data_IF_987069336721
#
_entry.id   IF_987069336721
#
_cell.length_a   1.000
_cell.length_b   1.000
_cell.length_c   1.000
_cell.angle_alpha   90.00
_cell.angle_beta   90.00
_cell.angle_gamma   90.00
#
_symmetry.space_group_name_H-M   'P 1'
#
loop_
_entity.id
_entity.type
_entity.pdbx_description
1 polymer ?
#
# COMPACT_ATOMS: atom_id res chain seq x y z
N UNK A 1 -2.56 -11.05 -18.69
CA UNK A 1 -3.20 -9.65 -18.48
C UNK A 1 -1.93 -9.06 -17.07
N UNK A 2 -2.42 -9.53 -15.90
CA UNK A 2 -1.51 -9.36 -14.66
C UNK A 2 -0.51 -9.12 -15.04
N UNK A 3 0.45 -9.94 -15.07
CA UNK A 3 1.97 -9.41 -15.51
C UNK A 3 2.52 -8.16 -16.27
N UNK A 4 1.30 -8.34 -17.08
CA UNK A 4 1.55 -6.99 -18.39
C UNK A 4 1.31 -5.12 -17.05
N UNK A 5 0.18 -5.75 -16.74
CA UNK A 5 -0.34 -4.69 -15.89
C UNK A 5 1.12 -4.41 -14.77
N UNK A 6 1.40 -5.57 -14.10
CA UNK A 6 2.42 -5.13 -13.07
C UNK A 6 3.78 -4.88 -13.66
N UNK A 7 4.27 -5.09 -14.65
CA UNK A 7 5.47 -3.95 -15.32
C UNK A 7 5.46 -2.66 -15.55
N UNK A 8 3.79 -2.74 -15.75
CA UNK A 8 3.57 -1.23 -15.89
C UNK A 8 3.82 -0.75 -14.57
N UNK A 9 3.15 -1.25 -13.44
CA UNK A 9 2.99 -0.66 -12.18
C UNK A 9 4.88 -0.73 -12.16
N UNK A 10 5.06 -1.27 -12.21
CA UNK A 10 7.03 -1.18 -11.78
C UNK A 10 7.51 -0.01 -12.63
N UNK A 11 7.15 0.10 -13.72
CA UNK A 11 7.49 1.52 -14.44
C UNK A 11 7.62 2.86 -13.48
N UNK A 12 5.80 3.11 -13.59
CA UNK A 12 5.55 3.98 -12.84
C UNK A 12 5.73 4.08 -11.63
N UNK A 13 5.82 3.07 -10.60
CA UNK A 13 6.69 3.02 -9.22
C UNK A 13 8.14 3.76 -9.22
N UNK A 14 8.68 3.11 -10.57
CA UNK A 14 10.05 3.88 -10.80
C UNK A 14 10.12 5.03 -11.30
N UNK A 15 9.20 6.09 -11.89
CA UNK A 15 8.94 7.23 -12.02
C UNK A 15 8.85 7.95 -10.74
N UNK A 16 7.53 7.38 -9.89
CA UNK A 16 7.29 7.93 -9.19
C UNK A 16 8.30 7.93 -7.91
N UNK A 17 8.97 6.46 -7.33
CA UNK A 17 10.15 6.43 -6.74
C UNK A 17 11.19 7.63 -6.99
N UNK A 18 11.34 7.87 -7.64
CA UNK A 18 12.15 9.68 -7.90
C UNK A 18 11.78 10.39 -7.52
N UNK A 19 10.25 10.53 -7.17
CA UNK A 19 9.97 11.51 -5.73
C UNK A 19 9.71 11.32 -4.65
N UNK A 20 9.23 9.78 -4.38
CA UNK A 20 9.18 9.18 -3.43
C UNK A 20 9.85 7.63 -3.33
N UNK A 21 10.62 7.70 -2.55
CA UNK A 21 11.49 5.91 -2.61
C UNK A 21 10.41 5.19 -1.91
N UNK A 22 10.19 5.70 -0.91
CA UNK A 22 8.93 4.64 -0.29
C UNK A 22 7.73 4.01 -1.19
N UNK A 23 7.40 4.05 -2.36
CA UNK A 23 6.39 3.76 -3.41
C UNK A 23 6.17 2.51 -2.95
N UNK A 24 4.56 2.17 -2.89
CA UNK A 24 4.10 1.19 -3.18
C UNK A 24 3.70 0.76 -4.54
N UNK A 25 3.74 1.42 -5.40
CA UNK A 25 2.58 0.78 -6.87
C UNK A 25 4.10 -0.07 -7.39
N UNK A 26 5.23 0.23 -7.12
CA UNK A 26 6.25 -0.52 -7.65
C UNK A 26 6.24 -2.00 -6.90
N UNK A 27 6.39 -1.74 -5.77
CA UNK A 27 5.48 -3.29 -4.92
C UNK A 27 4.54 -3.69 -5.18
N UNK A 28 4.05 -2.66 -5.38
CA UNK A 28 2.60 -4.21 -5.44
C UNK A 28 2.78 -4.82 -7.56
N UNK A 29 3.32 -3.75 -8.40
CA UNK A 29 3.87 -3.84 -9.38
C UNK A 29 4.61 -5.44 -9.77
N UNK A 30 6.04 -5.50 -8.62
CA UNK A 30 6.73 -6.62 -9.03
C UNK A 30 6.11 -7.88 -8.33
N UNK A 31 5.29 -7.81 -6.75
CA UNK A 31 4.71 -9.23 -6.89
C UNK A 31 3.70 -9.42 -7.57
N UNK A 32 3.09 -8.40 -8.35
CA UNK A 32 2.26 -9.05 -9.24
C UNK A 32 2.64 -9.39 -10.53
N UNK A 33 4.13 -9.07 -11.05
CA UNK A 33 5.24 -9.66 -11.97
C UNK A 33 5.58 -10.99 -11.68
N UNK A 34 5.89 -11.13 -10.37
CA UNK A 34 6.22 -12.54 -9.99
C UNK A 34 5.18 -13.49 -9.68
N UNK A 35 4.39 -13.16 -9.19
CA UNK A 35 3.22 -14.01 -8.78
C UNK A 35 1.94 -14.43 -10.00
N UNK A 36 2.03 -13.36 -10.90
CA UNK A 36 0.83 -13.63 -12.14
C UNK A 36 0.82 -14.82 -12.63
N UNK A 37 1.40 -16.01 -12.67
CA UNK A 37 1.29 -17.54 -12.94
C UNK A 37 0.91 -17.92 -11.95
N UNK A 38 0.84 -17.60 -10.68
CA UNK A 38 0.48 -18.46 -9.41
C UNK A 38 -1.33 -17.96 -9.07
N UNK A 39 -1.01 -16.61 -8.96
CA UNK A 39 -2.56 -16.06 -9.30
C UNK A 39 -3.74 -16.26 -10.13
N UNK A 40 -3.11 -16.54 -11.61
CA UNK A 40 -3.57 -16.85 -13.12
C UNK A 40 -4.10 -18.40 -12.81
N UNK A 41 -3.58 -19.36 -12.04
CA UNK A 41 -3.59 -20.86 -12.20
C UNK A 41 -3.44 -21.25 -10.87
N UNK A 42 -4.34 -20.01 -9.61
CA UNK A 42 -4.76 -20.89 -8.27
C UNK A 42 -3.66 -21.98 -7.79
N UNK A 43 -2.73 -21.73 -7.64
CA UNK A 43 -1.41 -22.90 -6.83
C UNK A 43 -1.60 -22.35 -5.75
N UNK A 44 -2.47 -22.58 -4.59
CA UNK A 44 -2.77 -22.26 -3.30
C UNK A 44 -2.14 -22.39 -2.46
N UNK A 45 -1.89 -24.20 -2.18
CA UNK A 45 -0.97 -24.68 -1.74
C UNK A 45 0.48 -23.80 -1.60
N UNK A 46 1.40 -23.98 -2.50
CA UNK A 46 2.27 -22.99 -2.79
C UNK A 46 2.02 -21.51 -2.64
N UNK A 47 0.95 -20.92 -2.68
CA UNK A 47 0.54 -19.42 -2.10
C UNK A 47 0.69 -19.07 -0.41
N UNK A 48 0.10 -20.04 -0.15
CA UNK A 48 0.32 -20.66 1.20
C UNK A 48 1.61 -20.51 2.25
N UNK A 49 2.68 -21.62 1.51
CA UNK A 49 3.50 -21.90 1.94
C UNK A 49 4.72 -20.82 1.99
N UNK A 50 4.55 -19.77 0.48
CA UNK A 50 5.12 -18.66 0.73
C UNK A 50 4.76 -17.49 1.30
N UNK A 51 4.05 -17.59 1.91
CA UNK A 51 3.20 -16.76 2.55
C UNK A 51 3.39 -16.96 3.94
N UNK A 52 3.60 -17.97 4.37
CA UNK A 52 4.44 -18.65 6.05
C UNK A 52 5.68 -18.42 6.17
N UNK A 53 6.41 -18.65 4.88
CA UNK A 53 7.84 -18.21 4.85
C UNK A 53 8.12 -16.65 4.98
N UNK A 54 7.49 -16.02 4.15
CA UNK A 54 7.50 -14.36 4.52
C UNK A 54 7.28 -13.35 5.58
N UNK A 55 6.09 -14.71 6.19
CA UNK A 55 5.48 -13.70 7.33
C UNK A 55 6.53 -14.13 8.34
N UNK A 56 7.33 -15.56 8.29
CA UNK A 56 8.07 -15.54 9.36
C UNK A 56 9.31 -14.96 9.06
N UNK A 57 9.63 -14.46 7.99
CA UNK A 57 11.32 -13.98 7.10
C UNK A 57 10.68 -12.86 7.94
N UNK A 58 9.80 -12.13 7.58
CA UNK A 58 9.43 -10.46 8.06
C UNK A 58 9.29 -10.20 9.07
N UNK A 59 8.85 -11.41 9.90
CA UNK A 59 9.13 -10.93 11.82
C UNK A 59 10.76 -11.47 11.93
N UNK A 60 11.45 -12.01 11.39
CA UNK A 60 12.80 -12.44 11.96
C UNK A 60 13.38 -11.17 11.43
N UNK A 61 13.19 -10.60 10.10
CA UNK A 61 13.74 -9.43 10.16
C UNK A 61 13.53 -8.02 10.93
N UNK A 62 11.93 -8.00 10.80
CA UNK A 62 11.53 -6.64 12.51
C UNK A 62 12.14 -6.93 13.77
N UNK A 63 12.49 -8.50 13.87
CA UNK A 63 13.04 -8.38 15.16
C UNK A 63 14.59 -8.38 15.39
N UNK A 64 15.46 -8.56 13.91
CA UNK A 64 16.23 -8.10 13.93
C UNK A 64 16.86 -6.38 14.53
N UNK A 65 16.15 -6.08 13.12
CA UNK A 65 15.76 -4.43 13.87
C UNK A 65 15.37 -4.04 15.14
N UNK A 66 14.28 -4.50 15.80
CA UNK A 66 14.34 -4.17 17.58
C UNK A 66 15.30 -4.52 18.03
N UNK A 67 16.53 -5.94 17.74
CA UNK A 67 17.77 -5.55 18.43
C UNK A 67 18.51 -4.41 18.28
N UNK A 68 19.02 -4.25 17.06
CA UNK A 68 19.48 -3.21 16.45
C UNK A 68 19.25 -1.55 17.43
N UNK A 69 18.14 -1.12 16.94
CA UNK A 69 17.41 -0.50 17.63
C UNK A 69 17.91 -0.16 19.21
N UNK A 70 17.28 -1.28 20.13
CA UNK A 70 17.57 -1.23 21.38
C UNK A 70 19.17 -0.99 22.17
N UNK A 71 19.61 -1.49 21.10
CA UNK A 71 21.20 -2.06 21.38
C UNK A 71 21.72 -0.25 21.71
N UNK A 72 21.10 0.40 20.71
CA UNK A 72 21.88 1.72 20.58
C UNK A 72 22.74 1.64 19.16
N UNK A 73 23.30 0.83 18.69
CA UNK A 73 23.63 0.28 17.69
C UNK A 73 23.39 1.48 16.28
N UNK A 74 21.85 1.84 16.05
CA UNK A 74 21.17 2.77 15.42
C UNK A 74 22.44 4.47 15.91
N UNK A 75 22.75 4.53 16.87
CA UNK A 75 23.31 5.88 17.33
C UNK A 75 24.82 5.63 16.76
N UNK A 76 25.35 4.30 17.28
CA UNK A 76 26.62 4.49 16.77
C UNK A 76 26.74 4.24 15.01
N UNK A 77 25.90 4.01 13.98
CA UNK A 77 25.84 4.04 12.77
C UNK A 77 25.68 5.16 12.31
N UNK A 78 25.49 6.71 12.73
CA UNK A 78 25.05 7.67 12.24
C UNK A 78 23.93 7.44 11.33
N UNK A 79 23.11 6.88 11.60
CA UNK A 79 22.08 6.73 11.15
C UNK A 79 20.87 7.33 11.41
N UNK A 80 21.21 8.62 11.49
CA UNK A 80 20.26 10.17 12.37
C UNK A 80 18.71 9.43 11.45
N UNK A 81 18.13 9.22 12.65
CA UNK A 81 16.40 9.09 12.12
C UNK A 81 16.06 10.34 11.61
N UNK A 82 15.22 9.51 10.58
CA UNK A 82 14.19 10.13 9.34
C UNK A 82 14.01 11.60 9.53
N UNK A 83 15.19 12.25 9.71
CA UNK A 83 14.75 14.15 9.88
C UNK A 83 15.98 15.00 8.77
N UNK A 84 16.51 14.46 8.41
CA UNK A 84 17.39 14.92 6.76
C UNK A 84 17.05 14.64 5.56
N UNK A 85 16.38 15.60 4.92
CA UNK A 85 15.79 15.37 3.71
C UNK A 85 16.57 14.98 2.53
N UNK A 86 17.97 15.10 2.73
CA UNK A 86 19.31 15.13 2.07
C UNK A 86 20.28 13.66 2.40
N UNK A 87 19.99 12.80 3.82
CA UNK A 87 20.22 12.11 4.23
C UNK A 87 21.73 11.84 4.23
N UNK A 88 22.19 13.21 4.59
CA UNK A 88 23.83 12.55 4.89
C UNK A 88 24.59 13.19 3.81
N UNK A 89 24.36 12.71 2.62
CA UNK A 89 25.35 12.38 1.72
C UNK A 89 25.50 13.89 0.47
N UNK A 90 24.96 14.98 0.40
CA UNK A 90 24.34 16.22 -0.26
C UNK A 90 24.36 15.83 -1.84
N UNK A 91 23.67 14.45 -2.04
CA UNK A 91 23.21 14.36 -3.40
C UNK A 91 21.53 14.76 -3.63
N UNK A 92 21.41 15.23 -4.49
CA UNK A 92 20.31 15.81 -5.21
C UNK A 92 19.07 14.60 -4.43
N UNK A 93 17.81 14.84 -4.33
CA UNK A 93 16.83 13.46 -4.07
C UNK A 93 16.47 12.78 -5.27
N UNK A 94 16.62 13.16 -6.44
CA UNK A 94 16.37 12.75 -8.07
C UNK A 94 17.66 11.62 -8.16
N UNK A 95 18.98 11.97 -7.45
CA UNK A 95 20.29 10.58 -7.83
C UNK A 95 19.92 10.01 -6.70
N UNK A 96 19.91 10.07 -5.46
CA UNK A 96 19.64 9.53 -4.34
C UNK A 96 18.62 8.62 -4.33
N UNK A 97 16.74 9.58 -4.63
CA UNK A 97 15.62 8.22 -4.70
C UNK A 97 16.05 6.82 -5.18
N UNK A 98 16.02 7.37 -6.82
CA UNK A 98 16.39 5.90 -7.25
C UNK A 98 17.21 4.90 -6.68
N UNK A 99 17.85 5.34 -6.04
CA UNK A 99 19.27 4.17 -5.22
C UNK A 99 18.31 3.56 -4.56
N UNK A 100 17.80 4.19 -3.26
CA UNK A 100 16.83 3.74 -2.21
C UNK A 100 15.68 3.03 -2.92
N UNK A 101 15.05 3.01 -3.78
CA UNK A 101 13.70 2.91 -4.50
C UNK A 101 14.21 1.38 -5.08
N UNK A 102 15.71 1.28 -5.80
CA UNK A 102 15.83 0.13 -6.16
C UNK A 102 16.06 -0.90 -5.68
N UNK A 103 16.33 -0.71 -4.00
CA UNK A 103 16.94 -1.40 -2.77
C UNK A 103 15.69 -1.70 -2.24
N UNK A 104 15.10 -0.61 -1.71
CA UNK A 104 13.54 -0.79 -1.15
C UNK A 104 12.89 -1.42 -1.58
N UNK A 105 12.23 -1.38 -2.84
CA UNK A 105 11.21 -2.34 -3.34
C UNK A 105 11.05 -3.26 -3.34
N UNK A 106 12.03 -4.19 -3.84
CA UNK A 106 12.20 -5.60 -3.26
C UNK A 106 12.22 -5.87 -2.23
N UNK A 107 13.22 -5.76 -1.13
CA UNK A 107 12.65 -5.42 0.22
C UNK A 107 11.70 -5.73 0.94
N UNK A 108 10.69 -4.12 0.36
CA UNK A 108 9.37 -4.22 1.04
C UNK A 108 8.42 -5.40 0.49
N UNK A 109 8.54 -5.95 -1.27
CA UNK A 109 7.75 -6.85 -1.83
C UNK A 109 8.40 -8.21 -0.76
N UNK A 110 9.11 -8.75 -0.58
CA UNK A 110 9.65 -9.95 -0.21
C UNK A 110 9.59 -10.20 1.36
N UNK A 111 10.06 -8.82 2.09
CA UNK A 111 10.12 -9.18 3.46
C UNK A 111 8.83 -8.30 4.26
N UNK A 112 8.50 -7.89 3.51
CA UNK A 112 6.76 -7.36 4.72
C UNK A 112 5.63 -8.25 4.35
N UNK A 113 4.51 -7.98 4.95
CA UNK A 113 3.19 -8.62 5.00
C UNK A 113 2.84 -8.52 3.60
N UNK A 114 3.54 -7.81 2.70
CA UNK A 114 2.45 -7.33 1.02
C UNK A 114 2.11 -8.45 0.84
N UNK A 115 2.95 -9.87 0.47
CA UNK A 115 2.71 -10.99 0.12
C UNK A 115 1.61 -11.83 0.39
N UNK A 116 1.59 -11.96 1.59
CA UNK A 116 0.23 -12.72 2.51
C UNK A 116 -1.01 -12.35 2.40
N UNK A 117 -0.85 -10.56 2.56
CA UNK A 117 -2.07 -9.99 2.37
C UNK A 117 -2.49 -10.01 0.78
N UNK A 118 -1.39 -9.92 -0.31
CA UNK A 118 -2.14 -10.11 -1.47
C UNK A 118 -2.71 -11.49 -1.82
N UNK A 119 -2.11 -12.58 -0.89
CA UNK A 119 -2.64 -13.95 -1.49
C UNK A 119 -3.90 -14.14 -0.40
N UNK A 120 -4.23 -14.15 0.58
CA UNK A 120 -5.40 -12.97 1.48
C UNK A 120 -6.42 -12.47 0.52
N UNK A 121 -6.22 -11.53 -0.07
CA UNK A 121 -7.01 -10.60 -1.12
C UNK A 121 -7.52 -11.57 -2.22
N UNK A 122 -6.62 -12.43 -2.71
CA UNK A 122 -7.21 -13.06 -4.26
C UNK A 122 -7.49 -14.54 -3.83
N UNK A 123 -7.74 -14.68 -2.04
CA UNK A 123 -8.05 -16.21 -1.76
C UNK A 123 -9.65 -15.79 -1.56
N UNK A 124 -10.13 -14.46 -1.04
CA UNK A 124 -11.10 -13.79 -0.76
C UNK A 124 -12.25 -13.12 -2.13
N UNK A 125 -11.15 -13.23 -3.02
CA UNK A 125 -12.39 -12.90 -4.24
C UNK A 125 -12.56 -14.23 -5.26
N UNK A 126 -12.17 -15.39 -4.63
CA UNK A 126 -12.83 -16.40 -4.66
C UNK A 126 -14.04 -16.96 -4.01
N UNK A 127 -14.32 -16.60 -2.89
CA UNK A 127 -15.41 -16.86 -1.72
C UNK A 127 -16.23 -15.52 -1.73
N UNK A 128 -17.96 -15.53 -1.60
CA UNK A 128 -18.88 -14.55 -1.59
C UNK A 128 -18.51 -14.16 -0.10
N UNK A 129 -17.47 -13.86 0.21
CA UNK A 129 -17.61 -13.06 1.65
C UNK A 129 -17.60 -11.68 1.80
N UNK A 130 -16.51 -11.18 0.37
CA UNK A 130 -16.43 -9.62 0.30
C UNK A 130 -17.87 -9.34 -0.76
N UNK A 131 -18.63 -10.22 -1.41
CA UNK A 131 -19.65 -10.14 -2.21
C UNK A 131 -21.04 -9.88 -1.96
N UNK A 132 -21.03 -10.96 -0.38
CA UNK A 132 -22.26 -10.91 -0.16
C UNK A 132 -22.16 -11.19 2.06
N UNK A 133 -21.61 -9.72 1.80
CA UNK A 133 -21.03 -10.12 3.23
C UNK A 133 -22.35 -10.17 4.48
N UNK A 134 -23.30 -9.78 3.89
CA UNK A 134 -24.56 -10.21 4.57
C UNK A 134 -24.88 -11.65 5.31
N UNK A 135 -24.28 -12.84 4.32
CA UNK A 135 -24.30 -13.98 4.73
C UNK A 135 -23.66 -14.34 5.52
N UNK A 136 -22.68 -13.40 5.92
CA UNK A 136 -21.05 -14.00 6.79
C UNK A 136 -21.73 -12.84 8.08
N UNK A 137 -22.01 -12.43 8.61
CA UNK A 137 -21.96 -11.20 9.43
C UNK A 137 -21.52 -11.71 10.39
N UNK A 138 -21.86 -12.93 11.47
CA UNK A 138 -21.47 -13.18 12.52
C UNK A 138 -19.71 -13.77 11.73
N UNK A 139 -19.11 -14.19 11.12
CA UNK A 139 -17.74 -14.33 11.11
C UNK A 139 -16.62 -13.02 10.85
N UNK A 140 -17.77 -12.14 9.73
CA UNK A 140 -16.75 -10.96 9.53
C UNK A 140 -17.19 -9.73 10.87
N UNK A 141 -17.96 -10.02 11.61
CA UNK A 141 -18.09 -9.39 13.19
C UNK A 141 -16.87 -10.00 13.79
N UNK A 142 -16.79 -11.59 14.20
CA UNK A 142 -15.79 -12.00 14.51
C UNK A 142 -14.20 -11.62 14.23
N UNK A 143 -14.29 -11.61 13.41
CA UNK A 143 -12.69 -11.18 12.32
C UNK A 143 -12.47 -9.88 12.47
N UNK A 144 -13.50 -8.89 12.50
CA UNK A 144 -13.44 -7.53 12.69
C UNK A 144 -13.25 -7.17 14.28
N UNK A 145 -13.99 -7.24 15.17
CA UNK A 145 -13.39 -7.62 16.64
C UNK A 145 -12.06 -7.71 16.63
N UNK A 146 -12.14 -8.97 16.46
CA UNK A 146 -10.85 -9.98 16.60
C UNK A 146 -9.25 -9.44 16.37
N UNK A 147 -9.53 -9.04 14.96
CA UNK A 147 -8.36 -8.55 13.89
C UNK A 147 -8.22 -7.00 14.17
N UNK A 148 -9.20 -6.33 15.06
CA UNK A 148 -9.29 -4.95 15.25
C UNK A 148 -8.06 -5.07 16.67
N UNK A 149 -8.80 -5.60 17.60
CA UNK A 149 -8.40 -6.17 18.86
C UNK A 149 -7.07 -6.48 19.06
N UNK A 150 -6.80 -7.36 18.14
CA UNK A 150 -5.31 -8.18 18.08
C UNK A 150 -4.48 -7.15 17.14
N UNK A 151 -4.77 -6.18 16.40
CA UNK A 151 -3.79 -5.43 15.64
C UNK A 151 -3.54 -4.35 17.13
N UNK A 152 -4.45 -3.88 17.61
CA UNK A 152 -4.51 -2.84 18.58
C UNK A 152 -3.33 -2.94 19.63
N UNK A 153 -3.87 -4.20 20.05
CA UNK A 153 -2.76 -4.68 20.90
C UNK A 153 -1.29 -5.23 20.62
N UNK A 154 -1.31 -5.26 19.93
CA UNK A 154 0.29 -6.03 19.35
C UNK A 154 0.87 -4.49 19.13
N UNK A 155 0.09 -3.68 18.59
CA UNK A 155 1.17 -2.16 18.31
C UNK A 155 0.79 -1.34 19.71
N UNK A 156 0.73 -2.40 20.61
CA UNK A 156 0.05 -1.24 22.33
C UNK A 156 1.31 -0.55 22.72
N UNK A 157 2.72 -2.15 22.63
CA UNK A 157 3.84 -1.02 23.41
C UNK A 157 4.46 -0.65 22.86
N UNK A 158 4.87 -0.98 21.58
CA UNK A 158 5.61 0.00 20.43
C UNK A 158 5.30 1.47 20.29
N UNK A 159 3.67 1.51 20.31
CA UNK A 159 2.85 3.15 20.61
C UNK A 159 3.16 3.57 21.52
N UNK A 160 3.43 2.86 22.94
CA UNK A 160 3.43 3.61 24.43
C UNK A 160 5.15 4.02 24.10
N UNK A 161 5.72 3.32 23.63
CA UNK A 161 7.42 3.35 23.21
C UNK A 161 7.34 4.77 22.35
N UNK A 162 7.00 4.36 21.54
CA UNK A 162 7.37 6.00 20.73
C UNK A 162 6.56 7.46 21.38
N UNK A 163 5.24 7.35 22.30
CA UNK A 163 5.17 8.25 22.73
C UNK A 163 6.08 8.91 23.84
N UNK A 164 7.15 7.79 24.56
CA UNK A 164 7.97 8.47 25.26
C UNK A 164 7.39 8.05 26.54
N UNK A 165 6.37 6.81 27.09
CA UNK A 165 6.15 6.33 28.12
C UNK A 165 6.36 5.39 28.33
N UNK A 166 7.47 4.23 27.53
CA UNK A 166 8.32 2.97 28.18
C UNK A 166 8.94 3.09 27.29
N UNK A 167 10.31 2.52 27.29
CA UNK A 167 10.91 1.63 26.39
C UNK A 167 10.64 0.99 25.54
N UNK A 168 11.15 0.74 24.26
CA UNK A 168 10.97 -0.08 23.04
C UNK A 168 11.72 -1.36 23.10
N UNK A 169 11.16 -2.15 23.19
CA UNK A 169 11.72 -3.80 23.44
C UNK A 169 11.64 -4.36 22.30
N UNK A 170 13.19 -5.44 22.11
CA UNK A 170 13.25 -6.22 20.59
C UNK A 170 12.46 -6.31 19.97
N UNK A 171 11.06 -7.23 20.62
CA UNK A 171 10.13 -7.99 20.16
C UNK A 171 9.20 -7.00 19.24
N UNK A 172 8.80 -5.57 19.85
CA UNK A 172 8.07 -4.99 19.47
C UNK A 172 7.47 -4.59 18.24
N UNK A 173 8.99 -4.02 17.20
CA UNK A 173 8.74 -4.47 15.77
C UNK A 173 7.98 -5.47 15.33
N UNK A 174 8.38 -6.99 15.94
CA UNK A 174 8.34 -8.01 15.05
C UNK A 174 6.73 -8.15 15.50
N UNK A 175 6.27 -7.69 16.49
CA UNK A 175 4.64 -8.08 17.11
C UNK A 175 3.83 -7.27 16.18
N UNK A 176 4.23 -5.48 16.22
CA UNK A 176 3.84 -4.96 14.96
C UNK A 176 3.39 -5.25 14.04
N UNK A 177 4.66 -5.84 13.42
CA UNK A 177 4.33 -6.29 11.79
C UNK A 177 3.59 -7.21 12.05
N UNK A 178 3.65 -8.61 12.48
CA UNK A 178 2.38 -9.69 12.28
C UNK A 178 0.87 -9.06 12.76
N UNK A 179 0.96 -8.55 14.03
CA UNK A 179 -0.34 -7.77 14.32
C UNK A 179 -1.29 -6.81 13.52
N UNK A 180 -0.05 -6.22 12.71
CA UNK A 180 -0.29 -5.37 11.05
C UNK A 180 -1.55 -5.91 10.30
N UNK A 181 -0.75 -7.31 9.78
CA UNK A 181 -1.78 -8.02 8.84
C UNK A 181 -2.77 -8.64 9.45
N UNK A 182 -3.17 -8.90 11.18
CA UNK A 182 -4.72 -9.34 11.77
C UNK A 182 -5.44 -7.77 11.26
N UNK A 183 -5.07 -6.84 11.94
CA UNK A 183 -5.29 -5.38 12.05
C UNK A 183 -5.99 -5.42 10.75
N UNK A 184 -4.97 -5.34 9.48
CA UNK A 184 -5.94 -5.45 8.45
C UNK A 184 -6.80 -6.18 7.69
N UNK A 185 -6.63 -7.43 8.21
CA UNK A 185 -7.71 -8.46 8.13
C UNK A 185 -9.18 -8.34 8.75
N UNK A 186 -9.30 -7.12 10.07
CA UNK A 186 -10.08 -6.87 11.07
C UNK A 186 -10.53 -5.32 10.07
N UNK A 187 -9.79 -4.74 9.43
CA UNK A 187 -10.18 -3.40 9.04
C UNK A 187 -10.85 -3.45 7.77
N UNK A 188 -10.63 -5.13 6.70
CA UNK A 188 -11.51 -5.70 5.68
C UNK A 188 -12.71 -6.09 5.89
N UNK A 189 -12.85 -6.61 6.96
CA UNK A 189 -14.29 -7.35 7.40
C UNK A 189 -15.44 -6.05 7.99
N UNK A 190 -14.33 -5.02 8.88
CA UNK A 190 -15.38 -3.93 8.76
C UNK A 190 -15.57 -3.36 7.80
N UNK A 191 -15.10 -2.63 6.87
CA UNK A 191 -15.32 -2.35 5.72
C UNK A 191 -16.09 -3.18 4.78
N UNK A 192 -16.10 -4.30 4.73
CA UNK A 192 -16.95 -5.10 4.22
C UNK A 192 -18.28 -5.53 5.02
N UNK A 193 -18.71 -5.77 6.22
CA UNK A 193 -19.70 -5.56 7.08
C UNK A 193 -20.70 -3.68 6.83
N UNK A 194 -19.34 -2.81 6.65
CA UNK A 194 -20.03 -1.61 6.20
C UNK A 194 -20.70 -1.38 4.68
N UNK A 195 -19.88 -1.94 3.59
CA UNK A 195 -20.04 -2.14 2.57
C UNK A 195 -21.35 -2.74 1.72
N UNK A 196 -21.80 -3.40 2.75
CA UNK A 196 -23.07 -4.72 2.96
C UNK A 196 -23.23 -5.20 1.47
N UNK A 197 -24.34 -5.71 1.31
CA UNK A 197 -24.66 -6.58 0.42
C UNK A 197 -25.04 -5.70 -0.93
N UNK A 198 -25.19 -6.70 -1.75
CA UNK A 198 -25.91 -5.84 -3.73
C UNK A 198 -26.81 -5.08 -3.19
N UNK A 199 -27.27 -3.84 -3.58
CA UNK A 199 -28.58 -3.24 -3.28
C UNK A 199 -29.19 -3.37 -4.75
N UNK A 200 -30.68 -3.30 -4.15
CA UNK A 200 -31.95 -3.70 -5.02
C UNK A 200 -31.79 -2.53 -6.53
N UNK A 201 -31.33 -1.39 -6.54
CA UNK A 201 -31.04 -0.41 -7.00
C UNK A 201 -29.33 -0.07 -7.70
N UNK A 202 -28.42 -0.75 -7.29
CA UNK A 202 -27.12 -0.60 -7.47
C UNK A 202 -26.49 0.65 -7.23
N UNK A 203 -27.32 1.84 -6.62
CA UNK A 203 -27.03 3.14 -6.06
C UNK A 203 -25.94 3.38 -4.61
N UNK A 204 -25.22 4.03 -4.71
CA UNK A 204 -24.17 3.81 -3.73
C UNK A 204 -24.39 5.82 -3.35
N UNK A 205 -25.10 5.98 -1.85
CA UNK A 205 -24.75 7.34 -1.53
C UNK A 205 -24.03 7.70 -0.38
N UNK A 206 -23.58 8.57 -0.12
CA UNK A 206 -23.03 9.15 1.06
C UNK A 206 -21.15 8.47 1.01
N UNK A 207 -20.98 8.32 2.45
CA UNK A 207 -19.71 8.25 2.57
C UNK A 207 -19.63 6.93 1.45
N UNK A 208 -20.02 5.84 1.36
CA UNK A 208 -19.96 4.70 0.43
C UNK A 208 -19.73 4.98 -1.21
N UNK A 209 -20.32 6.15 -1.36
CA UNK A 209 -19.89 6.61 -2.73
C UNK A 209 -18.49 7.31 -2.69
N UNK A 210 -18.19 7.75 -1.78
CA UNK A 210 -16.98 8.81 -1.73
C UNK A 210 -16.18 7.33 -1.46
N UNK A 211 -16.08 6.48 -0.34
CA UNK A 211 -15.11 5.33 -0.41
C UNK A 211 -15.33 4.26 -1.82
N UNK A 212 -15.78 4.61 -2.60
CA UNK A 212 -15.67 3.95 -4.02
C UNK A 212 -15.25 4.46 -5.12
N UNK A 213 -15.57 6.03 -5.15
CA UNK A 213 -14.56 6.54 -5.74
C UNK A 213 -13.40 7.09 -6.08
N UNK A 214 -12.90 7.22 -4.66
CA UNK A 214 -11.11 6.90 -3.93
C UNK A 214 -10.82 5.44 -4.28
N UNK A 215 -11.97 4.47 -3.97
CA UNK A 215 -11.22 2.95 -4.39
C UNK A 215 -10.75 2.66 -5.68
N UNK A 216 -12.06 3.39 -7.10
CA UNK A 216 -12.00 3.38 -8.39
C UNK A 216 -11.10 3.96 -8.97
N UNK A 217 -10.14 4.66 -8.26
CA UNK A 217 -9.25 6.02 -8.38
C UNK A 217 -7.69 5.83 -7.04
N UNK A 218 -7.53 4.72 -6.97
CA UNK A 218 -6.76 4.68 -5.64
C UNK A 218 -5.29 5.05 -6.10
N UNK A 219 -4.59 4.62 -7.30
CA UNK A 219 -3.30 5.31 -7.89
C UNK A 219 -3.23 6.71 -7.82
N UNK A 220 -4.51 7.21 -8.53
CA UNK A 220 -4.78 8.83 -8.87
C UNK A 220 -4.43 9.51 -7.14
N UNK A 221 -5.47 8.83 -6.38
CA UNK A 221 -5.86 9.64 -5.05
C UNK A 221 -4.31 9.71 -4.06
N UNK A 222 -3.48 8.45 -4.48
CA UNK A 222 -1.68 8.01 -4.19
C UNK A 222 -0.91 9.00 -4.36
N UNK A 223 -1.11 9.17 -6.11
CA UNK A 223 -0.21 10.05 -6.61
C UNK A 223 -0.20 11.80 -6.27
N UNK A 224 -1.31 11.87 -6.36
CA UNK A 224 -1.96 13.15 -6.25
C UNK A 224 -1.38 13.76 -4.79
N UNK A 225 -1.77 12.55 -3.82
CA UNK A 225 -0.84 13.03 -2.24
C UNK A 225 0.68 13.41 -1.88
N UNK A 226 1.15 12.66 -2.93
CA UNK A 226 2.53 12.74 -3.37
C UNK A 226 2.96 14.56 -3.64
N UNK A 227 2.26 14.65 -4.79
CA UNK A 227 2.22 16.16 -5.45
C UNK A 227 1.59 17.13 -4.30
N UNK A 228 0.75 16.94 -3.46
CA UNK A 228 0.31 17.52 -2.85
C UNK A 228 1.39 17.87 -1.73
N UNK A 229 2.07 16.74 -1.61
CA UNK A 229 2.94 17.09 0.10
C UNK A 229 4.18 17.56 -0.79
N UNK A 230 4.93 17.28 -1.54
CA UNK A 230 5.62 17.86 -2.77
C UNK A 230 5.60 19.86 -2.75
N UNK A 231 4.16 19.50 -3.37
CA UNK A 231 4.01 20.94 -3.37
C UNK A 231 4.33 21.88 -1.53
N UNK A 232 3.74 21.54 -0.54
CA UNK A 232 3.44 21.74 0.61
C UNK A 232 5.30 22.15 0.83
N UNK A 233 6.00 20.60 1.19
CA UNK A 233 6.82 20.66 1.91
C UNK A 233 8.33 20.45 0.98
N UNK A 234 8.55 20.81 -0.10
CA UNK A 234 9.60 21.12 -1.09
C UNK A 234 9.62 22.17 -1.90
N UNK A 235 8.74 22.33 -3.00
CA UNK A 235 7.86 24.22 -3.55
C UNK A 235 7.90 24.82 -2.90
N UNK A 236 6.77 25.08 -1.60
CA UNK A 236 6.51 26.13 -0.80
C UNK A 236 7.81 26.55 0.00
N UNK A 237 8.63 25.73 0.43
CA UNK A 237 9.90 26.17 0.99
C UNK A 237 10.71 27.15 0.50
N UNK A 238 11.11 26.27 -0.82
CA UNK A 238 12.27 26.54 -2.15
C UNK A 238 11.70 27.92 -2.94
N UNK A 239 10.27 28.37 -2.74
CA UNK A 239 9.81 29.64 -3.36
C UNK A 239 10.13 30.59 -2.38
N UNK A 240 9.67 30.55 -0.95
CA UNK A 240 9.31 31.56 0.46
C UNK A 240 11.40 31.47 1.16
N UNK A 241 12.19 30.50 0.32
CA UNK A 241 13.95 30.67 0.89
C UNK A 241 13.86 30.60 2.34
N UNK A 242 12.48 29.72 3.21
CA UNK A 242 12.64 29.60 4.42
C UNK A 242 12.38 27.75 4.24
N UNK A 243 13.07 27.26 5.58
CA UNK A 243 12.11 25.88 6.12
C UNK A 243 11.39 26.35 6.80
N UNK A 244 10.37 24.78 6.22
CA UNK A 244 9.04 24.94 7.25
C UNK A 244 9.85 23.66 7.67
N UNK A 245 9.53 24.23 9.64
CA UNK A 245 9.59 23.25 10.59
C UNK A 245 8.08 22.85 10.64
N UNK A 246 7.62 21.95 11.00
CA UNK A 246 5.98 21.39 11.08
C UNK A 246 5.99 20.36 12.13
N UNK A 247 5.53 21.23 13.18
CA UNK A 247 5.44 20.07 14.53
C UNK A 247 4.08 18.68 13.61
N UNK A 248 3.89 17.92 14.71
CA UNK A 248 3.33 16.57 14.37
C UNK A 248 1.95 16.72 14.70
N UNK A 249 1.29 17.51 15.04
CA UNK A 249 0.13 17.83 15.53
C UNK A 249 -0.17 18.76 14.12
N UNK A 250 0.54 19.68 13.48
CA UNK A 250 0.22 20.11 12.43
C UNK A 250 0.73 19.62 11.16
N UNK A 251 1.04 18.80 11.26
CA UNK A 251 0.97 17.96 10.61
C UNK A 251 0.62 16.66 9.77
N UNK A 252 -0.01 16.56 11.19
CA UNK A 252 -1.53 16.04 10.78
C UNK A 252 -2.39 16.34 10.51
N UNK A 253 -2.98 17.47 10.62
CA UNK A 253 -3.63 18.40 10.22
C UNK A 253 -3.29 18.82 8.72
N UNK A 254 -2.33 19.24 8.39
CA UNK A 254 -1.90 19.02 6.86
C UNK A 254 -2.31 17.44 6.39
N UNK A 255 -2.14 16.50 7.12
CA UNK A 255 -2.35 15.25 5.92
C UNK A 255 -3.75 14.97 5.81
N UNK A 256 -4.48 14.98 7.13
CA UNK A 256 -6.10 15.12 6.93
C UNK A 256 -6.46 16.11 6.02
N UNK A 257 -6.07 17.17 5.76
CA UNK A 257 -6.32 18.12 4.67
C UNK A 257 -6.32 17.56 3.49
N UNK A 258 -4.98 17.42 2.74
CA UNK A 258 -4.44 16.66 1.58
C UNK A 258 -5.24 15.65 1.42
N UNK A 259 -5.73 14.51 2.76
CA UNK A 259 -6.58 13.47 2.02
C UNK A 259 -7.94 14.24 1.84
N UNK A 260 -8.74 14.82 2.55
CA UNK A 260 -10.01 15.82 1.66
C UNK A 260 -9.81 16.00 0.69
N UNK A 261 -9.11 16.93 0.39
CA UNK A 261 -8.42 17.38 -1.12
C UNK A 261 -8.60 16.16 -2.11
N UNK A 262 -8.11 15.29 -1.97
CA UNK A 262 -7.94 13.95 -2.49
C UNK A 262 -9.20 13.15 -2.45
N UNK A 263 -10.06 13.05 -1.60
CA UNK A 263 -11.44 12.49 -1.96
C UNK A 263 -12.19 13.47 -2.61
N UNK A 264 -11.88 14.66 -2.11
CA UNK A 264 -13.30 15.62 -3.01
C UNK A 264 -12.80 15.61 -4.54
N UNK A 265 -11.59 15.58 -4.90
CA UNK A 265 -11.17 15.56 -6.39
C UNK A 265 -11.52 13.91 -7.07
N UNK A 266 -11.36 12.97 -5.90
CA UNK A 266 -11.90 11.83 -6.48
C UNK A 266 -13.98 11.55 -6.61
N UNK A 267 -14.39 12.13 -5.79
CA UNK A 267 -15.53 12.48 -5.60
C UNK A 267 -16.13 13.35 -7.24
N UNK A 268 -15.32 14.17 -7.26
CA UNK A 268 -15.74 15.19 -8.48
C UNK A 268 -15.54 14.85 -10.18
N UNK A 269 -14.26 13.55 -10.07
CA UNK A 269 -14.31 13.00 -10.91
C UNK A 269 -15.26 12.09 -11.65
N UNK A 270 -15.33 11.15 -10.43
CA UNK A 270 -16.76 10.51 -10.06
C UNK A 270 -18.43 10.67 -10.60
N UNK A 271 -18.69 12.45 -10.39
CA UNK A 271 -19.70 13.34 -10.74
C UNK A 271 -19.59 13.22 -12.32
N UNK A 272 -18.43 13.53 -12.36
CA UNK A 272 -18.03 13.72 -14.21
C UNK A 272 -18.43 12.47 -14.96
N UNK A 273 -18.58 11.25 -14.32
CA UNK A 273 -18.43 9.99 -14.87
C UNK A 273 -16.64 9.57 -15.51
N UNK A 274 -15.79 10.44 -15.04
CA UNK A 274 -14.29 10.10 -15.84
C UNK A 274 -13.35 9.54 -14.45
N UNK A 275 -12.64 8.55 -15.20
CA UNK A 275 -11.42 7.92 -14.80
C UNK A 275 -10.35 8.30 -13.50
N UNK A 276 -9.93 7.81 -13.02
CA UNK A 276 -8.49 8.53 -12.85
C UNK A 276 -7.73 8.56 -13.94
N UNK A 277 -6.99 9.76 -13.65
CA UNK A 277 -5.99 10.10 -15.34
C UNK A 277 -4.68 9.30 -14.70
N UNK A 278 -4.37 8.91 -13.56
CA UNK A 278 -3.53 7.80 -13.93
C UNK A 278 -3.86 6.67 -14.23
N UNK A 279 -4.77 6.40 -13.59
CA UNK A 279 -5.89 4.66 -13.80
C UNK A 279 -6.10 4.70 -15.35
N UNK A 280 -5.82 5.99 -16.24
CA UNK A 280 -5.98 5.94 -17.66
C UNK A 280 -5.07 5.63 -17.99
N UNK A 281 -4.09 6.62 -18.13
CA UNK A 281 -2.82 6.24 -17.85
C UNK A 281 -2.18 4.72 -18.12
N UNK A 282 -2.48 4.55 -17.12
CA UNK A 282 -1.85 3.00 -16.87
C UNK A 282 -2.86 2.25 -17.55
N UNK A 283 -3.99 2.01 -17.84
CA UNK A 283 -4.93 1.40 -18.85
C UNK A 283 -4.11 1.44 -19.83
N UNK A 284 -4.30 2.44 -20.60
CA UNK A 284 -3.98 2.67 -22.12
C UNK A 284 -2.43 2.59 -22.25
N UNK A 285 -1.66 1.99 -21.79
CA UNK A 285 -0.28 1.33 -21.41
C UNK A 285 0.12 0.21 -21.69
N UNK A 286 -0.97 -0.21 -21.06
CA UNK A 286 -1.70 -1.80 -20.68
C UNK A 286 -2.19 -2.46 -22.01
N UNK A 287 -3.38 -1.50 -22.93
CA UNK A 287 -3.60 -1.67 -23.55
C UNK A 287 -2.53 -1.73 -24.88
N UNK A 288 -1.92 -0.95 -25.14
CA UNK A 288 -0.96 -0.37 -25.95
C UNK A 288 0.26 -1.60 -25.91
N UNK A 289 0.19 -1.98 -24.90
CA UNK A 289 2.20 -2.47 -25.35
C UNK A 289 1.00 -4.50 -25.36
N UNK A 290 -0.31 -4.65 -25.45
CA UNK A 290 -0.98 -5.90 -25.64
C UNK A 290 -0.54 -5.93 -27.18
N UNK A 291 0.51 -6.68 -27.82
CA UNK A 291 0.56 -7.34 -29.21
C UNK A 291 -0.51 -7.59 -29.88
N UNK A 292 -1.11 -6.98 -31.09
CA UNK A 292 -2.09 -7.83 -31.92
C UNK A 292 -1.72 -9.52 -32.25
N UNK A 293 -2.56 -10.08 -31.16
CA UNK A 293 -2.47 -11.69 -31.43
C UNK A 293 -2.35 -11.61 -32.86
N UNK A 294 -1.75 -12.27 -33.71
CA UNK A 294 -2.46 -13.00 -35.12
C UNK A 294 -2.99 -14.10 -34.94
N UNK A 295 -4.22 -13.58 -34.91
CA UNK A 295 -5.46 -14.80 -35.38
C UNK A 295 -4.48 -15.82 -36.63
N UNK A 296 -4.70 -16.98 -36.02
CA UNK A 296 -3.91 -17.88 -36.88
C UNK A 296 -5.20 -17.83 -38.12
N UNK A 297 -4.50 -17.77 -39.63
CA UNK A 297 -5.73 -17.85 -40.68
C UNK A 297 -6.58 -18.96 -40.31
N UNK A 298 -7.94 -19.14 -40.32
CA UNK A 298 -8.60 -20.11 -40.69
C UNK A 298 -8.16 -21.63 -41.33
N UNK A 299 -7.31 -22.77 -41.26
CA UNK A 299 -7.39 -23.67 -42.44
C UNK A 299 -7.94 -23.48 -43.62
N UNK A 300 -7.24 -23.95 -44.69
CA UNK A 300 -7.84 -24.24 -46.19
C UNK A 300 -8.87 -24.94 -46.01
N UNK A 301 -10.01 -24.41 -46.58
CA UNK A 301 -11.24 -25.47 -46.91
C UNK A 301 -11.26 -26.61 -47.89
N UNK A 302 -11.24 -27.79 -47.96
CA UNK A 302 -11.02 -28.83 -48.63
C UNK A 302 -11.60 -28.96 -50.33
#
# INVERSE_FOLDING_TARGET
LVRRRGWWMVLFGAVHGVFFYGDIIGTYGLVAVVFAGWLARKHRKRAIAVSVLITVMAGLVMLGMGWVVTSGAVQGMGVAGTGDPTGGSGLPWFLRNPGQWIMGTPGTAFLSMVIPAVFIGARLADTDLLSHPERHRRLLVGVAVGGLGLGALGGLHSGLAFAGWTDLLPTDLMVSEWAGLLGACGWLALLALYAGGPRPGGELHGLRRLASAVGRRSMTAYLSQTILFGLIFAVTPWILGRGIEVGQAAAAVIAVGVWLITVVMCAALERRGRPGPFETLLRTAVARSARRRRIPAPPPMP
#
